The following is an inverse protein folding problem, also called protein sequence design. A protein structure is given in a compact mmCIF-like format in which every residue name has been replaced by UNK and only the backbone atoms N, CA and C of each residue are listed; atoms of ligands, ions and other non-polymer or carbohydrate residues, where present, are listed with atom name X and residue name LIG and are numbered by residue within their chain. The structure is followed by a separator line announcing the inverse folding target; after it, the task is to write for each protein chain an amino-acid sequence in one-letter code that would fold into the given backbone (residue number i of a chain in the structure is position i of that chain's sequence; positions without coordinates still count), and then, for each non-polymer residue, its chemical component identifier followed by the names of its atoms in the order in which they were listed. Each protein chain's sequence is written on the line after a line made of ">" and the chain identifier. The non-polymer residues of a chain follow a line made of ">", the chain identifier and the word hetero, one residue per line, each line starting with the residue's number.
data_IF_168164107537
#
_entry.id   IF_168164107537
#
_cell.length_a   1.000
_cell.length_b   1.000
_cell.length_c   1.000
_cell.angle_alpha   90.00
_cell.angle_beta   90.00
_cell.angle_gamma   90.00
#
_symmetry.space_group_name_H-M   'P 1'
#
loop_
_entity.id
_entity.type
_entity.pdbx_description
1 polymer ?
#
# COMPACT_ATOMS: atom_id res chain seq x y z
N UNK A 1 10.56 -11.16 6.82
CA UNK A 1 9.69 -10.61 6.99
C UNK A 1 9.78 -8.99 6.78
N UNK A 2 9.03 -8.14 6.43
CA UNK A 2 9.72 -6.67 6.38
C UNK A 2 9.62 -5.97 7.78
N UNK A 3 10.42 -5.55 8.26
CA UNK A 3 10.80 -4.87 9.43
C UNK A 3 9.87 -4.42 10.17
N UNK A 4 9.75 -5.27 11.21
CA UNK A 4 8.72 -4.54 12.21
C UNK A 4 8.45 -2.98 12.78
N UNK A 5 9.70 -2.19 12.61
CA UNK A 5 9.74 -0.88 13.01
C UNK A 5 9.77 -0.07 11.73
N UNK A 6 9.52 -0.89 10.38
CA UNK A 6 8.93 0.30 8.79
C UNK A 6 7.58 0.93 9.12
N UNK A 7 7.74 1.75 8.52
CA UNK A 7 6.58 3.07 8.61
C UNK A 7 5.74 2.41 7.12
N UNK A 8 4.28 2.26 7.60
CA UNK A 8 3.85 1.44 6.43
C UNK A 8 2.89 2.48 6.04
N UNK A 9 2.86 2.47 4.72
CA UNK A 9 1.66 3.81 4.16
C UNK A 9 0.42 3.22 4.05
N UNK A 10 -0.85 3.29 4.63
CA UNK A 10 -1.98 3.61 4.04
C UNK A 10 -2.77 4.53 3.63
N UNK A 11 -3.11 3.78 2.34
CA UNK A 11 -4.10 5.10 1.41
C UNK A 11 -5.03 4.55 0.90
N UNK A 12 -5.92 5.05 1.11
CA UNK A 12 -7.87 4.82 0.72
C UNK A 12 -8.41 6.09 1.20
N UNK A 13 -9.45 6.28 0.70
CA UNK A 13 -10.36 7.07 1.09
C UNK A 13 -11.01 7.27 2.24
N UNK A 14 -11.89 5.82 2.45
CA UNK A 14 -12.72 5.59 3.05
C UNK A 14 -11.61 5.16 4.28
N UNK A 15 -12.02 5.87 5.48
CA UNK A 15 -11.48 5.42 6.81
C UNK A 15 -12.00 3.74 7.19
N UNK A 16 -12.95 3.51 7.23
CA UNK A 16 -12.96 2.35 7.66
C UNK A 16 -12.22 1.10 6.92
N UNK A 17 -11.43 1.13 5.69
CA UNK A 17 -10.92 0.35 4.79
C UNK A 17 -9.15 0.67 5.32
N UNK A 18 -8.68 2.06 5.91
CA UNK A 18 -8.01 2.02 6.31
C UNK A 18 -7.47 1.62 8.06
N UNK A 19 -8.91 1.42 8.86
CA UNK A 19 -9.25 0.75 10.29
C UNK A 19 -8.86 -0.66 10.23
N UNK A 20 -9.70 -0.75 9.41
CA UNK A 20 -9.50 -2.63 9.04
C UNK A 20 -7.89 -3.05 8.65
N UNK A 21 -7.19 -2.17 7.82
CA UNK A 21 -6.13 -2.76 7.79
C UNK A 21 -5.34 -2.48 8.59
N UNK A 22 -5.00 -1.27 8.89
CA UNK A 22 -4.16 -1.54 10.29
C UNK A 22 -4.26 -2.24 11.59
N UNK A 23 -5.58 -2.86 11.44
CA UNK A 23 -6.02 -3.83 12.69
C UNK A 23 -5.65 -4.92 12.28
N UNK A 24 -5.28 -5.40 11.26
CA UNK A 24 -4.72 -6.61 10.97
C UNK A 24 -3.21 -6.08 10.74
N UNK A 25 -2.61 -5.30 10.25
CA UNK A 25 -0.90 -5.30 10.44
C UNK A 25 -1.21 -5.43 12.04
N UNK A 26 -1.70 -4.32 12.57
CA UNK A 26 -1.10 -4.54 14.43
C UNK A 26 -1.35 -5.90 15.08
N UNK A 27 -2.54 -6.78 14.15
CA UNK A 27 -2.33 -8.00 14.92
C UNK A 27 -1.22 -9.25 14.15
N UNK A 28 -0.81 -8.61 12.82
CA UNK A 28 0.77 -9.15 12.67
C UNK A 28 2.08 -8.61 13.30
N UNK A 29 2.22 -7.59 14.30
CA UNK A 29 3.03 -6.86 14.72
C UNK A 29 3.50 -5.68 14.51
N UNK A 30 3.39 -5.04 13.43
CA UNK A 30 3.46 -3.37 12.91
C UNK A 30 2.78 -2.51 13.60
N UNK A 31 3.53 -1.92 13.76
CA UNK A 31 2.68 -0.62 14.85
C UNK A 31 2.96 0.96 13.65
N UNK A 32 3.85 1.10 13.57
CA UNK A 32 4.54 2.15 12.66
C UNK A 32 3.75 2.47 11.30
N UNK A 33 2.34 3.26 11.31
CA UNK A 33 1.49 3.03 10.73
C UNK A 33 1.12 4.48 10.21
N UNK A 34 1.21 4.79 9.17
CA UNK A 34 0.37 6.15 8.47
C UNK A 34 -0.33 5.89 7.90
N UNK A 35 -1.33 6.82 7.99
CA UNK A 35 -2.63 6.93 7.10
C UNK A 35 -2.21 7.90 5.78
N UNK A 36 -3.40 7.64 4.71
CA UNK A 36 -3.51 9.08 3.75
C UNK A 36 -4.87 8.73 2.98
N UNK A 37 -5.52 9.44 3.02
CA UNK A 37 -6.83 10.34 2.59
C UNK A 37 -7.16 10.20 1.03
N UNK A 38 -6.19 10.01 0.33
CA UNK A 38 -5.81 10.20 -0.89
C UNK A 38 -4.52 10.47 -1.14
N UNK A 39 -4.45 10.75 -2.64
CA UNK A 39 -3.08 10.44 -3.25
C UNK A 39 -1.92 12.01 -3.14
N UNK A 40 -2.28 13.02 -2.56
CA UNK A 40 -1.69 13.84 -2.56
C UNK A 40 -1.21 14.22 -1.21
N UNK A 41 -2.18 13.41 -0.58
CA UNK A 41 -1.51 13.26 1.14
C UNK A 41 -0.05 12.34 1.29
N UNK A 42 -0.63 10.80 0.13
CA UNK A 42 0.17 10.08 0.37
C UNK A 42 1.36 10.28 0.00
N UNK A 43 1.69 11.50 -1.05
CA UNK A 43 2.54 11.96 -2.00
C UNK A 43 3.61 12.61 -0.85
N UNK A 44 2.93 13.99 0.00
CA UNK A 44 3.34 14.35 1.01
C UNK A 44 3.74 13.24 2.12
N UNK A 45 3.26 12.61 2.70
CA UNK A 45 3.85 11.91 3.91
C UNK A 45 4.47 11.04 3.01
N UNK A 46 4.51 10.47 2.29
CA UNK A 46 5.82 9.87 1.71
C UNK A 46 7.05 10.80 1.79
N UNK A 47 7.01 11.57 1.27
CA UNK A 47 8.23 12.75 1.34
C UNK A 47 8.06 13.44 2.53
N UNK A 48 7.88 13.33 3.54
CA UNK A 48 8.01 13.77 4.99
C UNK A 48 8.58 12.24 6.06
N UNK A 49 8.43 11.33 5.32
CA UNK A 49 8.80 10.43 6.47
C UNK A 49 9.15 9.42 5.57
N UNK A 50 10.29 8.06 6.13
CA UNK A 50 10.66 7.50 5.64
C UNK A 50 10.16 5.87 5.73
N UNK A 51 9.39 5.90 4.44
CA UNK A 51 8.18 4.77 4.28
C UNK A 51 8.83 3.42 3.80
N UNK A 52 8.81 2.63 4.50
CA UNK A 52 9.28 1.18 4.12
C UNK A 52 8.30 -0.12 3.04
N UNK A 53 7.13 1.22 3.29
CA UNK A 53 6.12 0.31 2.76
C UNK A 53 4.59 0.78 2.53
N UNK A 54 4.10 0.74 1.00
CA UNK A 54 2.85 1.09 0.89
C UNK A 54 1.62 0.41 0.18
N UNK A 55 0.68 0.45 1.10
CA UNK A 55 -0.76 -0.55 0.57
C UNK A 55 -1.12 1.19 -0.43
N UNK A 56 -2.04 1.12 -1.36
CA UNK A 56 -2.85 2.55 -2.12
C UNK A 56 -3.86 1.93 -2.92
N UNK A 57 -4.78 2.81 -2.68
CA UNK A 57 -6.18 2.21 -3.72
C UNK A 57 -5.81 3.44 -4.78
N UNK A 58 -6.54 2.91 -5.66
CA UNK A 58 -6.24 3.17 -7.18
C UNK A 58 -7.26 4.32 -7.16
N UNK A 59 -8.58 4.16 -6.90
CA UNK A 59 -9.58 5.44 -7.21
C UNK A 59 -9.53 6.14 -6.21
N UNK A 60 -9.42 6.96 -5.98
CA UNK A 60 -9.35 8.15 -4.39
C UNK A 60 -9.89 9.48 -5.34
N UNK A 61 -10.31 10.57 -4.48
CA UNK A 61 -10.25 12.28 -4.40
C UNK A 61 -9.20 12.70 -4.83
N UNK A 62 -9.37 13.87 -5.34
CA UNK A 62 -8.01 14.46 -5.55
C UNK A 62 -7.27 14.50 -6.04
N UNK A 63 -6.49 12.80 -5.88
CA UNK A 63 -4.78 12.33 -6.72
C UNK A 63 -5.57 10.62 -6.61
N UNK A 64 -5.33 10.34 -7.57
CA UNK A 64 -5.87 8.88 -7.74
C UNK A 64 -4.25 8.23 -7.57
N UNK A 65 -4.62 6.55 -7.09
CA UNK A 65 -3.63 5.67 -7.00
C UNK A 65 -2.42 5.74 -7.88
N UNK A 66 -2.75 5.76 -9.42
CA UNK A 66 -1.78 6.16 -10.59
C UNK A 66 -0.87 6.83 -10.80
N UNK A 67 -1.45 8.22 -10.02
CA UNK A 67 -0.93 9.50 -10.42
C UNK A 67 0.29 9.63 -9.24
N UNK A 68 -0.80 9.11 -8.06
CA UNK A 68 0.26 9.27 -6.80
C UNK A 68 1.40 8.21 -6.82
N UNK A 69 1.35 7.16 -7.30
CA UNK A 69 1.90 5.78 -7.85
C UNK A 69 3.48 6.68 -8.58
N UNK A 70 2.83 7.08 -9.50
CA UNK A 70 3.68 8.50 -10.12
C UNK A 70 4.83 8.95 -10.02
N UNK A 71 4.41 9.84 -8.73
CA UNK A 71 5.01 10.96 -8.31
C UNK A 71 5.95 10.04 -6.97
N UNK A 72 5.12 9.34 -6.38
CA UNK A 72 6.34 8.41 -5.27
C UNK A 72 7.57 7.76 -5.87
N UNK A 73 7.42 7.26 -7.43
CA UNK A 73 8.66 6.66 -8.16
C UNK A 73 9.44 7.72 -8.86
N UNK A 74 9.10 9.30 -8.87
CA UNK A 74 9.99 9.90 -9.40
C UNK A 74 10.90 9.90 -7.90
N UNK A 75 10.29 9.57 -6.46
CA UNK A 75 11.48 10.18 -5.60
C UNK A 75 11.89 8.62 -5.03
N UNK A 76 11.02 7.85 -5.34
CA UNK A 76 11.77 6.38 -4.78
C UNK A 76 11.76 5.33 -5.94
N UNK A 77 12.25 5.06 -6.53
CA UNK A 77 12.34 3.57 -7.73
C UNK A 77 12.28 2.25 -6.81
N UNK A 78 12.31 1.99 -5.48
CA UNK A 78 12.35 0.85 -5.26
C UNK A 78 11.55 0.95 -3.81
N UNK A 79 10.78 1.74 -3.20
CA UNK A 79 9.61 1.38 -2.00
C UNK A 79 8.71 0.56 -2.43
N UNK A 80 8.81 -0.96 -1.60
CA UNK A 80 7.53 -1.91 -2.31
C UNK A 80 6.79 -1.18 -1.97
N UNK A 81 5.54 -1.53 -3.06
CA UNK A 81 3.83 -1.12 -2.95
C UNK A 81 2.97 -2.42 -3.50
N UNK A 82 2.07 -1.99 -2.80
CA UNK A 82 0.94 -3.20 -3.22
C UNK A 82 -0.59 -2.33 -3.78
N UNK A 83 -1.16 -2.05 -4.46
CA UNK A 83 -2.68 -1.71 -4.71
C UNK A 83 -3.42 -2.77 -4.61
N UNK A 84 -4.41 -1.67 -3.57
CA UNK A 84 -6.01 -2.59 -3.00
C UNK A 84 -6.86 -1.60 -4.46
N UNK A 85 -7.45 -2.94 -4.25
CA UNK A 85 -8.38 -2.10 -5.14
C UNK A 85 -10.00 -2.90 -5.40
N UNK A 86 -11.12 -2.20 -5.76
CA UNK A 86 -12.53 -2.80 -5.87
C UNK A 86 -12.67 -3.79 -7.43
N UNK A 87 -11.99 -3.00 -8.17
CA UNK A 87 -12.23 -3.75 -9.43
C UNK A 87 -11.06 -4.73 -9.35
N UNK A 88 -11.51 -5.82 -10.46
CA UNK A 88 -10.60 -6.44 -11.33
C UNK A 88 -10.22 -5.79 -12.31
N UNK A 89 -10.22 -4.52 -12.75
CA UNK A 89 -9.92 -4.05 -14.28
C UNK A 89 -8.41 -4.51 -14.50
N UNK A 90 -8.72 -4.87 -16.02
CA UNK A 90 -7.09 -5.40 -16.63
C UNK A 90 -6.30 -4.03 -16.87
N UNK A 91 -7.02 -2.99 -17.51
CA UNK A 91 -6.64 -1.70 -17.91
C UNK A 91 -5.10 -0.79 -16.43
N UNK A 92 -6.40 -1.15 -15.51
CA UNK A 92 -5.96 -0.44 -14.35
C UNK A 92 -4.95 -1.34 -13.76
N UNK A 93 -5.01 -2.54 -13.79
CA UNK A 93 -3.57 -3.41 -13.18
C UNK A 93 -2.55 -3.49 -14.04
N UNK A 94 -2.89 -2.96 -15.40
CA UNK A 94 -1.61 -2.70 -16.62
C UNK A 94 -1.21 -1.33 -16.05
N UNK A 95 -2.06 -0.25 -15.80
CA UNK A 95 -1.23 1.00 -15.48
C UNK A 95 -0.08 0.78 -14.25
N UNK A 96 -1.01 0.14 -13.37
CA UNK A 96 -0.26 -0.04 -12.07
C UNK A 96 0.79 -0.61 -12.43
N UNK A 97 0.90 -2.03 -12.56
CA UNK A 97 2.40 -2.65 -13.41
C UNK A 97 3.58 -1.99 -13.65
N UNK A 98 3.15 -1.02 -14.62
CA UNK A 98 4.23 0.11 -14.82
C UNK A 98 5.04 0.89 -14.64
N UNK A 99 4.44 1.12 -12.67
CA UNK A 99 4.93 1.40 -11.82
C UNK A 99 5.94 0.54 -10.91
N UNK A 100 5.45 -0.96 -11.45
CA UNK A 100 6.75 -2.08 -10.24
C UNK A 100 5.89 -1.85 -9.11
N UNK A 101 4.43 -2.16 -9.20
CA UNK A 101 4.08 -2.64 -8.20
C UNK A 101 4.15 -4.19 -7.78
N UNK A 102 4.01 -4.43 -6.51
CA UNK A 102 4.57 -5.65 -6.02
C UNK A 102 3.24 -6.64 -6.09
N UNK A 103 1.85 -6.64 -5.95
CA UNK A 103 1.07 -7.12 -5.93
C UNK A 103 -0.59 -6.52 -6.18
N UNK A 104 -1.02 -7.00 -6.27
CA UNK A 104 -2.83 -6.70 -6.33
C UNK A 104 -3.40 -7.45 -5.39
N UNK A 105 -4.50 -6.20 -4.54
CA UNK A 105 -5.33 -6.81 -3.27
C UNK A 105 -6.80 -6.50 -3.93
N UNK A 106 -7.23 -7.38 -3.98
CA UNK A 106 -8.99 -7.34 -4.18
C UNK A 106 -10.12 -7.07 -2.92
N UNK A 107 -10.02 -5.80 -2.44
CA UNK A 107 -11.30 -5.94 -1.33
C UNK A 107 -12.69 -5.96 -1.78
N UNK A 108 -13.09 -6.40 -0.42
CA UNK A 108 -13.18 -6.22 0.69
C UNK A 108 -11.97 -7.29 1.81
N UNK A 109 -11.07 -6.97 2.00
CA UNK A 109 -10.68 -7.85 3.10
C UNK A 109 -10.96 -7.97 4.36
N UNK A 110 -12.04 -9.03 4.62
CA UNK A 110 -12.87 -9.96 5.28
C UNK A 110 -11.56 -10.24 6.50
N UNK A 111 -12.33 -10.71 8.20
CA UNK A 111 -11.22 -10.80 8.85
C UNK A 111 -10.22 -12.20 8.99
N UNK A 112 -11.46 -12.99 8.44
CA UNK A 112 -10.24 -14.10 8.51
C UNK A 112 -9.22 -14.04 7.57
N UNK A 113 -9.69 -13.47 5.68
CA UNK A 113 -8.42 -13.46 5.19
C UNK A 113 -7.88 -11.90 5.38
N UNK A 114 -7.62 -11.39 5.83
CA UNK A 114 -7.07 -10.04 5.80
C UNK A 114 -5.78 -9.79 6.15
N UNK A 115 -5.26 -10.32 7.33
CA UNK A 115 -4.21 -10.55 8.27
C UNK A 115 -3.27 -11.35 7.72
N UNK A 116 -3.50 -13.03 6.57
CA UNK A 116 -2.78 -13.45 5.77
C UNK A 116 -2.44 -12.92 4.58
N UNK A 117 -3.49 -12.37 3.91
CA UNK A 117 -3.21 -11.84 2.63
C UNK A 117 -2.19 -10.50 2.73
N UNK A 118 -1.89 -9.54 3.75
CA UNK A 118 -1.06 -8.40 4.11
C UNK A 118 0.58 -9.03 4.33
N UNK A 119 0.28 -9.88 4.69
CA UNK A 119 1.52 -10.98 5.05
C UNK A 119 2.31 -11.39 4.14
N UNK A 120 0.99 -12.04 3.24
CA UNK A 120 2.04 -12.42 2.10
C UNK A 120 2.51 -11.97 1.35
N UNK A 121 2.14 -10.56 1.22
CA UNK A 121 2.38 -9.44 0.16
C UNK A 121 3.68 -8.91 1.35
N UNK A 122 3.99 -9.04 2.64
CA UNK A 122 4.67 -8.07 3.46
C UNK A 122 5.84 -9.23 3.14
N UNK A 123 5.85 -10.12 2.87
CA UNK A 123 6.65 -11.48 2.54
C UNK A 123 7.39 -11.18 0.98
N UNK A 124 6.80 -10.97 0.26
CA UNK A 124 7.44 -10.95 -1.10
C UNK A 124 8.11 -9.38 -1.32
N UNK A 125 7.55 -8.50 -0.53
CA UNK A 125 8.61 -7.21 -0.23
C UNK A 125 9.58 -7.37 0.56
N UNK A 126 9.74 -7.98 1.70
CA UNK A 126 10.88 -8.71 2.11
C UNK A 126 12.01 -9.45 1.12
N UNK A 127 11.77 -10.91 0.48
CA UNK A 127 12.84 -11.63 -0.03
C UNK A 127 12.77 -10.78 -1.28
N UNK A 128 12.19 -9.46 -1.38
CA UNK A 128 12.93 -8.27 -2.92
C UNK A 128 14.33 -7.86 -1.94
N UNK A 129 14.29 -7.66 -0.95
CA UNK A 129 15.21 -7.11 -0.41
C UNK A 129 16.15 -7.32 0.27
N UNK A 130 16.50 -8.53 0.17
CA UNK A 130 17.33 -9.63 0.57
C UNK A 130 18.45 -9.43 -0.37
N UNK A 131 19.89 -9.12 0.19
CA UNK A 131 21.02 -9.12 -0.82
C UNK A 131 21.52 -10.43 -1.05
#
# INVERSE_FOLDING_TARGET
>A
MLDRDAAILIVDDMKMIRTAIKRYLKELGYHNLIEAENGAEAVKKFKDNKIGFIFIDVVMPIMTGPEALHQIREMDTDVPIAVLSSVADQQVIGDCELYGVLDYILKPLNAESGPETLQKVLEIAWNRNEP
#
